data_IF_169489434425
#
_entry.id   IF_169489434425
#
_cell.length_a   1.000
_cell.length_b   1.000
_cell.length_c   1.000
_cell.angle_alpha   90.00
_cell.angle_beta   90.00
_cell.angle_gamma   90.00
#
_symmetry.space_group_name_H-M   'P 1'
#
loop_
_entity.id
_entity.type
_entity.pdbx_description
1 polymer ?
#
# COMPACT_ATOMS: atom_id res chain seq x y z
N UNK A 1 19.68 -20.58 22.34
CA UNK A 1 18.48 -20.34 22.62
C UNK A 1 18.29 -19.35 21.45
N UNK A 2 17.40 -19.36 20.59
CA UNK A 2 17.48 -18.81 19.39
C UNK A 2 16.07 -17.57 19.46
N UNK A 3 15.99 -16.70 20.21
CA UNK A 3 14.43 -15.79 20.05
C UNK A 3 14.31 -15.64 18.76
N UNK A 4 13.21 -16.25 18.49
CA UNK A 4 12.36 -15.52 17.51
C UNK A 4 11.50 -14.50 17.47
N UNK A 5 11.74 -13.66 17.13
CA UNK A 5 10.36 -12.14 16.95
C UNK A 5 9.25 -13.02 16.56
N UNK A 6 8.49 -13.13 17.36
CA UNK A 6 6.78 -13.54 16.68
C UNK A 6 6.32 -11.97 16.31
N UNK A 7 6.25 -12.26 15.28
CA UNK A 7 5.48 -10.97 14.33
C UNK A 7 4.04 -11.40 14.41
N UNK A 8 3.16 -10.39 15.38
CA UNK A 8 2.05 -10.52 15.10
C UNK A 8 0.97 -10.15 14.33
N UNK A 9 0.28 -10.47 13.93
CA UNK A 9 -0.15 -10.47 12.66
C UNK A 9 -1.32 -8.65 12.64
N UNK A 10 -0.91 -7.96 11.98
CA UNK A 10 -1.84 -6.71 12.32
C UNK A 10 -2.95 -6.69 11.35
N UNK A 11 -3.84 -6.55 12.49
CA UNK A 11 -5.36 -6.97 11.84
C UNK A 11 -6.02 -5.72 11.40
N UNK A 12 -7.05 -5.99 10.31
CA UNK A 12 -7.68 -4.93 10.11
C UNK A 12 -8.00 -3.65 10.59
N UNK A 13 -8.64 -4.02 11.60
CA UNK A 13 -8.88 -2.92 13.05
C UNK A 13 -7.77 -1.78 12.62
N UNK A 14 -6.70 -2.49 12.84
CA UNK A 14 -5.07 -1.27 12.89
C UNK A 14 -5.41 -0.60 11.85
N UNK A 15 -5.43 -0.63 10.48
CA UNK A 15 -5.64 -0.72 9.45
C UNK A 15 -6.38 0.78 9.23
N UNK A 16 -7.92 0.49 9.87
CA UNK A 16 -8.40 1.10 10.09
C UNK A 16 -8.23 2.46 11.08
N UNK A 17 -7.39 2.05 12.19
CA UNK A 17 -7.50 3.32 13.38
C UNK A 17 -6.30 4.23 12.09
N UNK A 18 -5.56 3.96 11.40
CA UNK A 18 -4.22 4.83 11.26
C UNK A 18 -5.40 5.84 10.02
N UNK A 19 -5.80 4.87 9.18
CA UNK A 19 -6.68 5.71 8.75
C UNK A 19 -7.70 7.00 8.94
N UNK A 20 -8.16 6.65 10.03
CA UNK A 20 -9.39 8.18 10.42
C UNK A 20 -8.43 9.37 11.30
N UNK A 21 -6.88 8.90 11.17
CA UNK A 21 -5.95 10.38 11.59
C UNK A 21 -5.93 11.14 10.06
N UNK A 22 -6.19 10.50 8.84
CA UNK A 22 -5.03 10.90 7.72
C UNK A 22 -6.56 11.87 7.04
N UNK A 23 -7.63 12.26 7.43
CA UNK A 23 -8.51 12.81 6.38
C UNK A 23 -8.69 14.42 6.90
N UNK A 24 -7.91 15.06 5.98
CA UNK A 24 -8.21 16.78 5.88
C UNK A 24 -7.41 16.76 4.50
N UNK A 25 -7.84 17.36 2.97
CA UNK A 25 -7.23 17.57 2.07
C UNK A 25 -7.03 19.30 2.17
N UNK A 26 -5.63 19.13 2.98
CA UNK A 26 -5.01 20.37 2.61
C UNK A 26 -3.55 20.36 3.73
N UNK A 27 -2.48 19.83 2.64
CA UNK A 27 -1.68 19.78 3.36
C UNK A 27 -0.76 20.80 2.84
N UNK A 28 -0.51 22.07 3.47
CA UNK A 28 0.49 22.94 2.75
C UNK A 28 1.97 22.58 3.69
N UNK A 29 1.88 21.44 3.96
CA UNK A 29 3.50 20.80 4.41
C UNK A 29 3.88 19.22 3.75
N UNK A 30 4.83 18.75 3.34
CA UNK A 30 5.09 17.59 2.73
C UNK A 30 4.39 16.36 3.93
N UNK A 31 4.10 15.62 3.59
CA UNK A 31 3.29 14.37 4.46
C UNK A 31 4.74 13.42 3.98
N UNK A 32 5.23 13.37 5.34
CA UNK A 32 6.67 11.86 5.75
C UNK A 32 5.84 10.56 5.15
N UNK A 33 6.69 9.67 4.73
CA UNK A 33 6.98 8.37 4.14
C UNK A 33 5.74 7.78 5.14
N UNK A 34 5.67 7.76 6.71
CA UNK A 34 4.66 7.12 7.20
C UNK A 34 3.01 7.29 7.15
N UNK A 35 2.94 8.75 6.83
CA UNK A 35 1.84 9.38 6.86
C UNK A 35 1.32 8.77 5.25
N UNK A 36 2.07 8.96 4.14
CA UNK A 36 1.51 8.62 2.58
C UNK A 36 2.25 6.81 2.77
N UNK A 37 2.25 5.95 3.85
CA UNK A 37 2.19 4.52 4.21
C UNK A 37 0.82 4.42 4.78
N UNK A 38 0.15 5.40 5.61
CA UNK A 38 -1.14 5.38 6.00
C UNK A 38 -2.25 5.59 5.10
N UNK A 39 -1.79 6.59 4.00
CA UNK A 39 -3.06 6.59 2.90
C UNK A 39 -2.75 5.64 2.39
N UNK A 40 -2.15 5.04 2.01
CA UNK A 40 -2.02 3.43 1.12
C UNK A 40 -2.71 2.58 1.71
N UNK A 41 -2.51 2.65 2.75
CA UNK A 41 -3.19 1.59 3.84
C UNK A 41 -4.89 1.80 4.08
N UNK A 42 -5.30 3.02 3.75
CA UNK A 42 -6.80 3.00 3.86
C UNK A 42 -7.12 2.78 2.80
N UNK A 43 -6.29 3.11 1.42
CA UNK A 43 -6.77 3.19 0.20
C UNK A 43 -6.96 1.47 0.06
N UNK A 44 -6.26 0.44 0.77
CA UNK A 44 -6.64 -0.75 0.46
C UNK A 44 -8.03 -1.55 1.24
N UNK A 45 -8.01 -0.86 2.49
CA UNK A 45 -8.92 -0.80 3.23
C UNK A 45 -10.39 -0.42 2.74
N UNK A 46 -9.93 0.58 1.77
CA UNK A 46 -11.74 0.61 1.14
C UNK A 46 -11.45 -0.44 -0.08
N UNK A 47 -10.37 -0.43 -0.80
CA UNK A 47 -10.42 -1.33 -2.00
C UNK A 47 -11.07 -2.71 -1.36
N UNK A 48 -10.35 -2.98 -1.01
CA UNK A 48 -10.66 -4.60 0.16
C UNK A 48 -12.16 -5.12 0.11
N UNK A 49 -13.00 -3.63 1.02
CA UNK A 49 -14.08 -3.50 1.02
C UNK A 49 -15.27 -3.44 0.00
N UNK A 50 -14.73 -2.86 -0.81
CA UNK A 50 -15.83 -2.39 -1.97
C UNK A 50 -15.81 -4.12 -2.86
N UNK A 51 -14.15 -4.48 -2.89
CA UNK A 51 -14.14 -6.05 -4.05
C UNK A 51 -14.47 -6.85 -3.54
N UNK A 52 -15.13 -7.52 -1.99
CA UNK A 52 -15.28 -8.13 -1.12
C UNK A 52 -14.21 -9.06 -0.84
N UNK A 53 -13.22 -8.62 -0.81
CA UNK A 53 -11.73 -9.13 -0.51
C UNK A 53 -11.76 -9.05 0.91
N UNK A 54 -11.83 -8.27 1.59
CA UNK A 54 -12.09 -8.51 3.21
C UNK A 54 -12.93 -9.26 4.04
N UNK A 55 -13.54 -10.31 2.90
CA UNK A 55 -14.58 -10.97 3.40
C UNK A 55 -13.76 -12.32 4.40
N UNK A 56 -13.34 -12.63 4.57
CA UNK A 56 -12.41 -13.72 5.18
C UNK A 56 -11.00 -13.26 5.36
N UNK A 57 -10.40 -13.92 6.57
CA UNK A 57 -9.02 -13.27 7.31
C UNK A 57 -7.92 -14.07 6.42
N UNK A 58 -7.94 -13.36 5.30
CA UNK A 58 -7.00 -13.56 4.25
C UNK A 58 -5.95 -12.51 4.49
N UNK A 59 -4.45 -13.19 4.60
CA UNK A 59 -3.46 -12.47 4.16
C UNK A 59 -3.36 -11.01 3.80
N UNK A 60 -2.44 -10.36 4.80
CA UNK A 60 -2.37 -9.34 3.81
C UNK A 60 -1.90 -8.62 2.46
N UNK A 61 -0.79 -10.16 2.40
CA UNK A 61 0.09 -10.25 0.68
C UNK A 61 -1.16 -10.71 -0.27
N UNK A 62 -2.24 -11.27 0.14
CA UNK A 62 -3.50 -11.52 -0.87
C UNK A 62 -3.99 -10.45 -1.71
N UNK A 63 -4.16 -9.89 -0.11
CA UNK A 63 -5.17 -8.35 -0.49
C UNK A 63 -4.34 -7.28 -1.65
N UNK A 64 -2.77 -7.39 -1.34
CA UNK A 64 -2.09 -6.59 -1.82
C UNK A 64 -2.03 -7.06 -3.14
N UNK A 65 -1.50 -8.72 -3.69
CA UNK A 65 -1.38 -9.05 -5.02
C UNK A 65 -2.62 -8.88 -5.59
N UNK A 66 -4.04 -9.10 -5.08
CA UNK A 66 -4.70 -8.60 -6.10
C UNK A 66 -5.40 -7.25 -6.32
N UNK A 67 -4.97 -6.88 -5.11
CA UNK A 67 -5.10 -4.93 -5.55
C UNK A 67 -3.71 -4.77 -6.74
N UNK A 68 -2.64 -5.16 -6.97
CA UNK A 68 -1.38 -5.46 -8.09
C UNK A 68 -2.29 -5.86 -9.30
N UNK A 69 -3.16 -6.81 -8.95
CA UNK A 69 -3.69 -7.71 -10.48
C UNK A 69 -4.22 -6.57 -10.64
N UNK A 70 -5.42 -5.78 -9.96
CA UNK A 70 -6.46 -4.67 -10.92
C UNK A 70 -5.78 -3.58 -11.19
N UNK A 71 -4.69 -3.45 -10.52
CA UNK A 71 -3.71 -1.99 -10.81
C UNK A 71 -2.95 -2.45 -12.10
N UNK A 72 -3.04 -3.55 -12.70
CA UNK A 72 -2.39 -3.62 -13.97
C UNK A 72 -3.59 -3.93 -15.18
N UNK A 73 -4.77 -4.05 -14.38
CA UNK A 73 -6.19 -4.00 -15.39
C UNK A 73 -6.47 -2.69 -15.54
N UNK A 74 -5.98 -1.54 -14.45
CA UNK A 74 -6.23 -0.40 -15.19
C UNK A 74 -4.91 0.58 -15.67
N UNK A 75 -3.32 0.07 -15.69
CA UNK A 75 -2.72 0.17 -16.56
C UNK A 75 -3.19 -0.16 -17.77
N UNK A 76 -3.87 -1.34 -18.37
CA UNK A 76 -4.28 -1.87 -19.55
C UNK A 76 -5.28 -0.75 -19.74
N UNK A 77 -6.15 -0.12 -19.46
CA UNK A 77 -7.61 0.22 -19.48
C UNK A 77 -7.27 1.78 -19.54
N UNK A 78 -5.78 2.44 -19.18
CA UNK A 78 -5.73 3.86 -19.49
C UNK A 78 -4.29 3.71 -20.55
N UNK A 79 -4.27 2.56 -21.20
CA UNK A 79 -3.30 2.80 -22.27
C UNK A 79 -1.89 2.43 -21.60
N UNK A 80 -1.36 2.16 -20.91
CA UNK A 80 -0.35 1.70 -20.34
C UNK A 80 -0.06 0.66 -20.56
N UNK A 81 0.36 0.16 -21.46
CA UNK A 81 0.80 -1.57 -21.57
C UNK A 81 1.66 -2.06 -20.79
N UNK A 82 1.66 -3.77 -21.05
CA UNK A 82 2.11 -4.48 -20.08
C UNK A 82 3.51 -4.47 -19.94
N UNK A 83 4.33 -3.92 -21.80
CA UNK A 83 5.88 -3.73 -21.01
C UNK A 83 6.19 -2.23 -20.44
N UNK A 84 5.27 -1.27 -20.16
CA UNK A 84 5.59 -0.17 -19.65
C UNK A 84 5.70 0.06 -18.17
N UNK A 85 4.77 -0.87 -17.67
CA UNK A 85 4.58 -1.73 -16.25
C UNK A 85 5.74 -1.39 -15.45
N UNK A 86 6.45 -2.30 -15.85
CA UNK A 86 8.07 -2.67 -15.25
C UNK A 86 8.55 -1.53 -14.87
N UNK A 87 8.86 -0.86 -16.02
CA UNK A 87 9.65 0.45 -15.80
C UNK A 87 9.18 1.98 -14.89
N UNK A 88 7.74 1.55 -14.71
CA UNK A 88 6.99 2.63 -13.87
C UNK A 88 7.40 1.58 -12.39
N UNK A 89 7.39 0.38 -12.15
CA UNK A 89 7.67 0.05 -10.92
C UNK A 89 9.48 -0.10 -10.91
N UNK A 90 10.16 -0.13 -11.76
CA UNK A 90 11.39 0.39 -11.38
C UNK A 90 11.69 1.71 -11.07
N UNK A 91 11.33 3.00 -11.92
CA UNK A 91 11.12 3.99 -10.93
C UNK A 91 10.85 4.46 -9.59
N UNK A 92 9.81 3.37 -9.47
CA UNK A 92 9.26 3.40 -7.81
C UNK A 92 10.27 3.20 -7.18
N UNK A 93 10.48 2.03 -7.13
CA UNK A 93 11.72 1.36 -6.60
C UNK A 93 13.36 2.62 -6.03
N UNK A 94 13.75 2.92 -7.36
CA UNK A 94 14.25 4.04 -6.87
C UNK A 94 13.95 5.35 -5.86
N UNK A 95 12.87 5.48 -6.45
CA UNK A 95 12.16 6.72 -5.55
C UNK A 95 12.10 5.93 -3.63
N UNK A 96 11.97 4.86 -4.01
CA UNK A 96 11.88 4.33 -2.47
C UNK A 96 12.95 3.64 -1.70
N UNK A 97 14.03 3.64 -2.28
CA UNK A 97 15.90 3.65 -2.32
C UNK A 97 16.20 4.94 -1.59
N UNK A 98 16.24 5.63 -2.62
CA UNK A 98 16.26 6.93 -2.28
C UNK A 98 15.71 7.68 -1.30
N UNK A 99 14.54 7.22 -0.68
CA UNK A 99 13.74 7.75 0.59
C UNK A 99 14.38 7.29 1.90
N UNK A 100 15.03 5.75 1.62
CA UNK A 100 15.26 4.94 2.87
C UNK A 100 16.68 5.55 3.08
N UNK A 101 17.17 5.95 1.72
CA UNK A 101 18.90 6.43 2.41
C UNK A 101 18.79 8.03 2.81
N UNK A 102 17.67 8.25 2.38
CA UNK A 102 17.75 10.02 3.43
C UNK A 102 17.08 10.16 4.88
N UNK A 103 16.57 9.13 4.93
CA UNK A 103 16.05 8.86 6.27
C UNK A 103 17.83 8.11 7.15
N UNK A 104 18.76 8.15 6.85
CA UNK A 104 19.48 7.30 7.48
C UNK A 104 20.37 8.37 8.23
#
# INVERSE_FOLDING_TARGET
MTTSTQFSPVSVTELARVAVNGAAFIHAEELNNADRAALVAEALCLFSTRTGLARTGEDVRTVITDFLADLMHLCRAVGIERDELPGLMMVAEMHFDDEINEEG
#
